data_IF_148883275191
#
_entry.id   IF_148883275191
#
_cell.length_a   1.000
_cell.length_b   1.000
_cell.length_c   1.000
_cell.angle_alpha   90.00
_cell.angle_beta   90.00
_cell.angle_gamma   90.00
#
_symmetry.space_group_name_H-M   'P 1'
#
loop_
_entity.id
_entity.type
_entity.pdbx_description
1 polymer ?
#
# COMPACT_ATOMS: atom_id res chain seq x y z
N UNK A 1 -26.78 -6.56 17.69
CA UNK A 1 -27.98 -6.51 16.69
C UNK A 1 -27.90 -6.64 15.40
N UNK A 2 -27.76 -8.09 14.72
CA UNK A 2 -27.56 -8.60 13.41
C UNK A 2 -28.96 -8.86 13.30
N UNK A 3 -29.10 -8.15 12.29
CA UNK A 3 -30.03 -8.31 11.21
C UNK A 3 -31.00 -6.49 10.99
N UNK A 4 -30.90 -6.73 9.37
CA UNK A 4 -32.14 -7.44 8.70
C UNK A 4 -31.27 -7.04 7.27
N UNK A 5 -30.70 -8.23 6.68
CA UNK A 5 -30.47 -7.91 4.92
C UNK A 5 -31.60 -8.55 4.64
N UNK A 6 -31.88 -7.41 3.40
CA UNK A 6 -32.94 -7.60 2.40
C UNK A 6 -32.33 -8.80 1.88
N UNK A 7 -33.48 -10.35 2.07
CA UNK A 7 -33.33 -10.75 1.13
C UNK A 7 -32.98 -11.59 0.02
N UNK A 8 -32.92 -10.40 -0.84
CA UNK A 8 -33.11 -10.53 -2.08
C UNK A 8 -32.09 -9.96 -3.08
N UNK A 9 -30.88 -9.05 -2.00
CA UNK A 9 -30.00 -8.73 -2.91
C UNK A 9 -29.16 -9.98 -3.04
N UNK A 10 -28.59 -10.32 -4.53
CA UNK A 10 -27.59 -11.14 -4.10
C UNK A 10 -26.65 -10.85 -3.30
N UNK A 11 -26.10 -11.42 -2.52
CA UNK A 11 -24.87 -10.93 -1.67
C UNK A 11 -23.51 -10.77 -3.19
N UNK A 12 -23.56 -9.58 -3.49
CA UNK A 12 -21.88 -9.46 -4.50
C UNK A 12 -20.71 -9.61 -3.27
N UNK A 13 -19.71 -10.71 -4.24
CA UNK A 13 -18.78 -11.28 -4.10
C UNK A 13 -17.53 -10.55 -3.15
N UNK A 14 -18.23 -9.12 -3.52
CA UNK A 14 -17.13 -8.31 -3.17
C UNK A 14 -17.86 -7.30 -1.77
N UNK A 15 -19.05 -7.36 -1.08
CA UNK A 15 -19.56 -7.02 -0.44
C UNK A 15 -18.50 -6.54 0.97
N UNK A 16 -18.16 -7.37 1.44
CA UNK A 16 -17.13 -7.35 2.56
C UNK A 16 -16.07 -6.20 2.24
N UNK A 17 -15.61 -6.51 1.50
CA UNK A 17 -14.27 -5.55 0.66
C UNK A 17 -15.01 -4.31 1.15
N UNK A 18 -15.73 -4.02 0.21
CA UNK A 18 -16.73 -2.41 -0.05
C UNK A 18 -16.72 -1.94 1.48
N UNK A 19 -17.68 -2.54 2.50
CA UNK A 19 -17.63 -2.48 3.60
C UNK A 19 -16.45 -2.13 4.39
N UNK A 20 -15.28 -2.84 4.01
CA UNK A 20 -14.02 -2.56 4.84
C UNK A 20 -13.96 -1.19 4.04
N UNK A 21 -13.74 -0.48 2.77
CA UNK A 21 -13.58 0.37 2.19
C UNK A 21 -13.83 1.37 2.91
N UNK A 22 -15.67 1.38 2.73
CA UNK A 22 -16.21 2.40 3.34
C UNK A 22 -15.66 2.96 5.04
N UNK A 23 -15.78 1.96 5.88
CA UNK A 23 -15.19 1.59 7.07
C UNK A 23 -13.58 2.08 7.58
N UNK A 24 -12.82 2.71 6.47
CA UNK A 24 -11.25 2.53 6.65
C UNK A 24 -10.95 4.34 6.71
N UNK A 25 -10.45 4.69 7.89
CA UNK A 25 -9.89 5.83 8.20
C UNK A 25 -8.94 7.02 7.04
N UNK A 26 -8.08 5.63 6.20
CA UNK A 26 -7.40 6.28 4.48
C UNK A 26 -7.55 5.04 4.06
N UNK A 27 -7.25 5.17 2.74
CA UNK A 27 -7.09 3.62 2.16
C UNK A 27 -5.84 4.22 1.18
N UNK A 28 -4.88 3.03 1.19
CA UNK A 28 -3.80 3.28 -0.10
C UNK A 28 -3.64 2.04 -0.72
N UNK A 29 -4.16 2.85 -1.54
CA UNK A 29 -3.96 2.16 -3.40
C UNK A 29 -2.62 2.13 -4.21
N UNK A 30 -2.64 0.80 -4.15
CA UNK A 30 -1.17 0.38 -4.64
C UNK A 30 -1.29 -0.27 -6.17
N UNK A 31 -0.36 0.57 -7.26
CA UNK A 31 -0.47 0.09 -8.46
C UNK A 31 0.61 0.06 -8.75
N UNK A 32 1.45 -0.93 -10.06
CA UNK A 32 2.76 -0.96 -10.33
C UNK A 32 2.91 0.28 -11.78
N UNK A 33 3.85 0.15 -11.73
CA UNK A 33 4.79 1.41 -12.26
C UNK A 33 4.83 1.40 -14.10
N UNK A 34 4.53 0.06 -14.44
CA UNK A 34 4.42 -0.91 -15.93
C UNK A 34 2.94 -0.38 -16.03
N UNK A 35 3.40 0.15 -17.39
CA UNK A 35 1.67 0.71 -18.28
C UNK A 35 0.69 0.01 -17.83
N UNK A 36 0.16 -1.73 -18.19
CA UNK A 36 -0.62 -2.35 -17.24
C UNK A 36 -1.50 -1.87 -15.86
N UNK A 37 -0.25 -1.63 -15.21
CA UNK A 37 -0.19 -1.64 -13.65
C UNK A 37 -0.94 -0.16 -13.62
N UNK A 38 -0.18 0.67 -14.25
CA UNK A 38 -0.98 2.24 -14.30
C UNK A 38 -2.26 2.40 -14.92
N UNK A 39 -2.49 1.90 -16.49
CA UNK A 39 -3.91 1.71 -16.52
C UNK A 39 -5.48 1.15 -15.97
N UNK A 40 -4.26 0.08 -14.66
CA UNK A 40 -5.60 -0.44 -13.74
C UNK A 40 -5.47 0.31 -12.65
N UNK A 41 -4.55 1.29 -11.86
CA UNK A 41 -4.36 2.18 -10.93
C UNK A 41 -5.33 3.31 -11.46
N UNK A 42 -5.46 3.97 -12.56
CA UNK A 42 -6.33 4.66 -13.09
C UNK A 42 -7.54 4.58 -12.62
N UNK A 43 -7.97 3.17 -13.66
CA UNK A 43 -9.65 2.80 -13.34
C UNK A 43 -10.03 2.18 -11.58
N UNK A 44 -9.03 1.87 -11.17
CA UNK A 44 -9.10 1.99 -9.56
C UNK A 44 -9.42 3.10 -8.48
N UNK A 45 -8.87 4.09 -9.00
CA UNK A 45 -8.43 5.19 -8.90
C UNK A 45 -10.42 5.82 -8.92
N UNK A 46 -10.47 5.79 -10.01
CA UNK A 46 -12.14 6.13 -10.64
C UNK A 46 -13.31 5.07 -9.19
N UNK A 47 -13.00 3.75 -9.79
CA UNK A 47 -13.90 2.96 -8.95
C UNK A 47 -13.62 3.22 -7.15
N UNK A 48 -12.79 3.55 -6.95
CA UNK A 48 -12.80 3.91 -5.63
C UNK A 48 -13.74 5.43 -5.37
N UNK A 49 -13.60 5.87 -5.91
CA UNK A 49 -14.40 7.31 -5.46
C UNK A 49 -15.83 7.11 -5.74
N UNK A 50 -16.12 6.37 -6.35
CA UNK A 50 -17.40 6.05 -7.17
C UNK A 50 -18.41 4.99 -5.01
N UNK A 51 -17.12 4.46 -4.33
CA UNK A 51 -17.78 3.52 -3.30
C UNK A 51 -17.14 4.35 -2.02
N UNK A 52 -16.25 5.05 -1.86
CA UNK A 52 -15.23 5.37 -0.77
C UNK A 52 -14.81 7.32 -1.28
N UNK A 53 -16.10 7.84 -1.85
CA UNK A 53 -15.48 8.94 -1.97
C UNK A 53 -14.72 9.80 -1.00
N UNK A 54 -15.38 9.44 0.00
CA UNK A 54 -15.23 10.17 1.36
C UNK A 54 -13.91 10.33 1.86
N UNK A 55 -13.27 8.85 1.75
CA UNK A 55 -12.32 8.73 2.20
C UNK A 55 -11.21 8.85 1.94
N UNK A 56 -10.29 9.30 2.54
CA UNK A 56 -8.67 9.89 2.45
C UNK A 56 -7.96 8.45 1.17
N UNK A 57 -7.26 9.14 0.20
CA UNK A 57 -6.99 8.10 -0.54
C UNK A 57 -5.28 8.71 -0.28
N UNK A 58 -4.47 7.51 -0.57
CA UNK A 58 -3.11 7.69 -0.86
C UNK A 58 -2.41 6.78 -1.71
N UNK A 59 -1.62 6.83 -2.63
CA UNK A 59 -1.31 6.25 -3.97
C UNK A 59 0.50 5.62 -3.21
N UNK A 60 0.62 4.19 -3.95
CA UNK A 60 1.54 3.78 -3.68
C UNK A 60 1.93 3.26 -4.99
N UNK A 61 3.07 3.74 -5.53
CA UNK A 61 3.70 2.92 -6.99
C UNK A 61 4.84 2.28 -6.67
N UNK A 62 4.64 1.39 -6.68
CA UNK A 62 5.43 -0.12 -6.63
C UNK A 62 5.82 -0.43 -7.92
N UNK A 63 7.02 -0.85 -7.67
CA UNK A 63 7.83 -1.82 -8.98
C UNK A 63 8.47 -0.38 -9.75
N UNK A 64 9.14 1.03 -9.25
CA UNK A 64 9.46 2.26 -10.10
C UNK A 64 10.89 1.55 -10.21
N UNK A 65 11.37 2.02 -11.49
CA UNK A 65 12.42 1.78 -12.34
C UNK A 65 12.62 3.09 -13.49
N UNK A 66 13.96 2.95 -13.03
CA UNK A 66 14.47 4.39 -14.45
C UNK A 66 14.25 4.13 -15.87
N UNK A 67 14.10 2.49 -16.31
CA UNK A 67 13.84 1.96 -17.86
C UNK A 67 12.55 1.90 -17.76
N UNK A 68 11.40 2.35 -17.63
CA UNK A 68 10.05 2.30 -17.75
C UNK A 68 9.75 3.35 -18.55
N UNK A 69 10.34 4.48 -18.84
CA UNK A 69 10.28 5.61 -19.88
C UNK A 69 9.05 6.47 -19.12
N UNK A 70 8.73 6.80 -17.77
CA UNK A 70 8.11 7.45 -17.22
C UNK A 70 8.85 8.29 -16.31
N UNK A 71 8.30 9.41 -16.11
CA UNK A 71 9.36 9.86 -14.43
C UNK A 71 8.24 9.92 -13.60
N UNK A 72 8.73 10.32 -12.28
CA UNK A 72 7.75 10.32 -11.19
C UNK A 72 6.83 11.54 -11.00
N UNK A 73 7.34 12.89 -11.95
CA UNK A 73 6.38 13.75 -12.50
C UNK A 73 5.17 13.46 -13.18
N UNK A 74 5.30 12.50 -14.25
CA UNK A 74 4.74 11.99 -15.32
C UNK A 74 3.27 11.34 -14.59
N UNK A 75 3.92 10.29 -13.82
CA UNK A 75 3.10 9.54 -12.65
C UNK A 75 2.09 10.27 -11.81
N UNK A 76 2.47 11.08 -10.92
CA UNK A 76 1.54 12.23 -10.16
C UNK A 76 0.92 13.27 -10.97
N UNK A 77 1.11 13.67 -12.26
CA UNK A 77 0.29 13.99 -13.04
C UNK A 77 -0.87 13.53 -13.23
N UNK A 78 -0.87 12.42 -13.68
CA UNK A 78 -1.69 11.11 -14.70
C UNK A 78 -2.51 10.37 -12.76
N UNK A 79 -1.99 10.44 -12.06
CA UNK A 79 -2.77 10.45 -10.69
C UNK A 79 -3.73 11.28 -10.32
N UNK A 80 -3.02 12.72 -10.34
CA UNK A 80 -3.92 14.04 -10.04
C UNK A 80 -5.22 14.27 -11.04
N UNK A 81 -4.95 14.05 -12.28
CA UNK A 81 -5.98 13.56 -13.04
C UNK A 81 -7.29 12.63 -12.71
N UNK A 82 -7.26 11.58 -12.17
CA UNK A 82 -8.16 10.66 -12.26
C UNK A 82 -8.36 10.44 -10.20
N UNK A 83 -7.74 11.46 -9.48
CA UNK A 83 -8.08 11.33 -7.80
C UNK A 83 -7.89 12.47 -7.18
N UNK A 84 -7.84 13.48 -8.20
CA UNK A 84 -7.04 14.84 -7.91
C UNK A 84 -6.31 14.91 -6.59
N UNK A 85 -5.26 16.19 -6.08
CA UNK A 85 -4.44 16.24 -5.40
C UNK A 85 -3.96 14.98 -4.03
N UNK A 86 -3.06 13.58 -4.19
CA UNK A 86 -3.65 12.94 -3.38
C UNK A 86 -1.81 12.80 -2.84
N UNK A 87 -1.40 12.28 -2.04
CA UNK A 87 0.03 11.84 -1.63
C UNK A 87 0.16 10.91 -2.81
N UNK A 88 1.58 11.02 -3.17
CA UNK A 88 2.11 9.39 -3.96
C UNK A 88 3.08 9.27 -3.42
N UNK A 89 3.38 7.96 -3.44
CA UNK A 89 4.49 7.58 -2.83
C UNK A 89 5.59 6.52 -4.16
N UNK A 90 6.85 6.20 -3.96
CA UNK A 90 7.39 5.64 -5.47
C UNK A 90 8.33 4.45 -4.33
N UNK A 91 7.81 3.39 -4.85
CA UNK A 91 8.34 2.36 -4.42
C UNK A 91 9.14 1.69 -5.01
N UNK A 92 10.98 1.45 -4.89
CA UNK A 92 11.55 1.12 -6.64
C UNK A 92 11.37 -0.50 -6.19
N UNK A 93 11.34 -1.12 -7.34
CA UNK A 93 12.31 -2.05 -7.83
C UNK A 93 13.77 -3.17 -7.04
N UNK A 94 13.21 -4.05 -6.17
CA UNK A 94 14.19 -4.33 -5.76
C UNK A 94 14.35 -5.97 -5.86
N UNK A 95 13.85 -6.73 -6.62
CA UNK A 95 13.47 -7.98 -6.54
C UNK A 95 14.46 -9.14 -5.39
N UNK A 96 15.85 -8.98 -5.80
CA UNK A 96 17.00 -9.38 -5.22
C UNK A 96 16.32 -9.20 -3.70
N UNK A 97 16.39 -8.20 -3.47
CA UNK A 97 16.02 -8.28 -1.41
C UNK A 97 14.48 -8.74 -1.45
N UNK A 98 13.41 -8.82 -2.03
CA UNK A 98 12.30 -9.49 -1.94
C UNK A 98 12.43 -10.88 -1.57
N UNK A 99 13.02 -11.48 -3.15
CA UNK A 99 13.49 -12.86 -3.36
C UNK A 99 14.31 -13.14 -2.03
N UNK A 100 14.91 -12.84 -1.36
CA UNK A 100 15.93 -13.05 -0.09
C UNK A 100 15.13 -13.02 1.01
N UNK A 101 13.92 -11.85 1.52
CA UNK A 101 13.50 -11.78 2.53
C UNK A 101 12.02 -12.82 2.64
N UNK A 102 11.32 -13.34 1.55
CA UNK A 102 10.97 -14.28 1.36
C UNK A 102 11.24 -15.78 1.61
N UNK A 103 12.75 -16.09 0.94
CA UNK A 103 13.56 -16.83 1.26
C UNK A 103 13.83 -17.47 2.94
N UNK A 104 14.17 -16.21 3.73
CA UNK A 104 13.96 -16.13 5.13
C UNK A 104 13.29 -15.95 5.39
N UNK A 105 11.70 -15.83 5.33
CA UNK A 105 10.90 -15.79 6.11
C UNK A 105 10.70 -14.15 6.70
N UNK A 106 11.00 -13.35 6.31
CA UNK A 106 11.08 -12.37 6.92
C UNK A 106 10.94 -11.35 6.46
N UNK A 107 10.45 -10.20 7.21
CA UNK A 107 10.09 -8.72 6.62
C UNK A 107 11.58 -7.86 6.00
N UNK A 108 10.94 -7.13 4.70
CA UNK A 108 12.03 -6.24 4.37
C UNK A 108 13.22 -5.52 5.24
N UNK A 109 12.08 -4.99 6.44
CA UNK A 109 12.89 -3.89 7.28
C UNK A 109 13.55 -5.26 8.25
N UNK A 110 13.49 -6.14 8.13
CA UNK A 110 14.32 -7.24 9.39
C UNK A 110 15.52 -7.95 8.35
N UNK A 111 15.63 -7.98 6.87
CA UNK A 111 16.52 -8.26 6.33
C UNK A 111 17.58 -7.70 6.26
N UNK A 112 17.19 -6.39 6.12
CA UNK A 112 18.80 -5.21 5.97
C UNK A 112 18.85 -4.21 5.22
N UNK A 113 19.41 -3.11 5.37
CA UNK A 113 19.07 -1.54 4.33
C UNK A 113 18.79 -2.36 3.04
N UNK A 114 18.34 -1.62 2.24
CA UNK A 114 17.96 -1.69 0.44
C UNK A 114 17.33 -0.20 0.10
N UNK A 115 17.29 0.00 -0.82
CA UNK A 115 16.62 1.17 -0.87
C UNK A 115 15.13 1.20 -0.82
N UNK A 116 14.46 -0.56 -1.51
CA UNK A 116 13.03 -0.83 -1.29
C UNK A 116 12.44 -0.18 0.66
N UNK A 117 13.23 -1.40 1.26
CA UNK A 117 13.30 -1.23 2.79
C UNK A 117 13.44 0.83 2.67
N UNK A 118 14.13 1.50 2.48
CA UNK A 118 14.10 2.69 3.15
C UNK A 118 12.83 3.37 2.64
N UNK A 119 12.90 3.29 1.24
CA UNK A 119 11.32 4.23 1.02
C UNK A 119 9.72 3.64 1.47
N UNK A 120 10.37 2.17 1.92
CA UNK A 120 8.65 1.47 2.48
C UNK A 120 8.80 2.16 4.08
N UNK A 121 10.11 2.77 4.81
CA UNK A 121 10.31 4.07 6.09
C UNK A 121 9.43 4.86 5.91
N UNK A 122 9.70 5.13 4.75
CA UNK A 122 9.36 6.45 4.53
C UNK A 122 7.62 6.83 4.58
N UNK A 123 7.28 5.61 3.97
CA UNK A 123 6.32 5.47 3.60
C UNK A 123 4.93 4.93 4.72
N UNK A 124 5.86 4.51 5.74
CA UNK A 124 5.27 3.85 7.14
C UNK A 124 5.11 5.14 7.93
N UNK A 125 6.40 5.84 7.91
CA UNK A 125 6.50 7.19 8.61
C UNK A 125 5.36 8.18 8.44
N UNK A 126 5.25 8.80 6.54
CA UNK A 126 4.04 9.70 6.32
C UNK A 126 2.78 9.37 6.91
N UNK A 127 2.23 7.61 7.22
CA UNK A 127 1.12 7.31 7.30
C UNK A 127 0.63 7.15 8.54
N UNK A 128 2.38 6.92 9.32
CA UNK A 128 1.59 6.92 10.81
C UNK A 128 2.89 7.85 11.40
N UNK A 129 2.65 9.05 11.64
CA UNK A 129 3.40 10.03 12.06
C UNK A 129 4.13 9.93 13.79
N UNK A 130 2.67 10.10 14.05
CA UNK A 130 3.04 9.14 15.68
C UNK A 130 3.62 8.09 16.13
N UNK A 131 3.59 7.38 15.35
CA UNK A 131 4.64 6.32 15.35
C UNK A 131 6.14 6.02 15.25
N UNK A 132 6.42 7.20 14.61
CA UNK A 132 7.74 7.25 14.39
C UNK A 132 8.60 7.84 15.84
N UNK A 133 7.66 8.30 16.58
CA UNK A 133 8.35 8.38 17.55
C UNK A 133 9.10 7.12 18.50
N UNK A 134 11.19 7.29 18.96
CA UNK A 134 11.28 6.38 18.52
C UNK A 134 11.11 4.80 19.67
N UNK A 135 10.41 4.35 18.72
CA UNK A 135 9.79 2.75 18.98
C UNK A 135 10.63 2.09 19.99
N UNK A 136 10.59 2.31 21.27
CA UNK A 136 11.25 1.59 22.71
C UNK A 136 12.02 0.35 21.64
N UNK A 137 13.27 -0.17 21.69
CA UNK A 137 13.47 -1.62 20.84
C UNK A 137 12.90 -2.67 21.55
N UNK A 138 12.10 -3.05 20.73
CA UNK A 138 11.82 -4.43 21.38
C UNK A 138 13.05 -5.17 21.41
N UNK A 139 13.27 -5.44 22.71
CA UNK A 139 14.48 -6.36 23.24
C UNK A 139 14.18 -8.11 22.78
N UNK A 140 14.51 -8.00 21.52
CA UNK A 140 14.47 -9.99 21.44
C UNK A 140 14.37 -10.90 22.30
N UNK A 141 13.29 -11.14 22.85
CA UNK A 141 13.62 -12.31 23.90
C UNK A 141 14.20 -13.53 22.97
N UNK A 142 15.45 -13.34 23.48
CA UNK A 142 16.12 -14.49 22.90
C UNK A 142 15.45 -16.00 23.41
N UNK A 143 15.14 -16.85 23.09
CA UNK A 143 14.71 -17.73 23.79
C UNK A 143 15.74 -18.51 24.01
N UNK A 144 15.01 -18.92 25.43
CA UNK A 144 16.12 -19.59 26.56
C UNK A 144 16.43 -21.10 25.73
N UNK A 145 17.89 -21.07 25.30
CA UNK A 145 18.22 -22.41 25.16
C UNK A 145 18.02 -23.54 26.18
N UNK A 146 16.99 -24.26 25.97
CA UNK A 146 17.16 -25.85 27.17
C UNK A 146 17.56 -26.44 27.25
N UNK A 147 18.32 -27.11 28.32
CA UNK A 147 19.60 -27.99 28.65
C UNK A 147 19.99 -28.83 27.31
#
# INVERSE_FOLDING_TARGET
GFGLEDADLPLARDRMTLDALEAADEVVVVGSAEPSGLARLARGLVQLRDVAGGTPARVVVNRMRSTLGWSERDIVGMVEGYAGPVPVHFLPEDRATVDRALVAGRSLTELGESRLATSFEQLASAMFPAAAAPAHRLRSRRAGTAR
#
